data_IF_896003164092
#
_entry.id   IF_896003164092
#
_cell.length_a   1.000
_cell.length_b   1.000
_cell.length_c   1.000
_cell.angle_alpha   90.00
_cell.angle_beta   90.00
_cell.angle_gamma   90.00
#
_symmetry.space_group_name_H-M   'P 1'
#
loop_
_entity.id
_entity.type
_entity.pdbx_description
1 polymer ?
#
# COMPACT_ATOMS: atom_id res chain seq x y z
N UNK A 1 7.38 5.87 -10.89
CA UNK A 1 8.27 5.45 -9.37
C UNK A 1 8.24 3.51 -9.14
N UNK A 2 7.16 2.66 -9.53
CA UNK A 2 7.45 1.45 -9.28
C UNK A 2 7.97 1.04 -10.24
N UNK A 3 8.26 1.26 -11.70
CA UNK A 3 9.20 0.66 -12.73
C UNK A 3 10.44 0.96 -12.34
N UNK A 4 10.77 1.91 -11.82
CA UNK A 4 12.41 2.64 -11.25
C UNK A 4 12.54 1.72 -10.21
N UNK A 5 11.55 1.63 -8.88
CA UNK A 5 12.17 1.21 -7.98
C UNK A 5 12.13 -0.49 -8.13
N UNK A 6 11.79 -1.30 -9.31
CA UNK A 6 11.82 -2.51 -9.29
C UNK A 6 13.03 -2.77 -9.87
N UNK A 7 13.48 -1.91 -11.24
CA UNK A 7 15.15 -1.98 -11.83
C UNK A 7 16.02 -1.55 -10.48
N UNK A 8 15.61 -0.97 -9.67
CA UNK A 8 16.52 -0.81 -8.19
C UNK A 8 16.71 -2.02 -7.21
N UNK A 9 15.97 -3.03 -7.66
CA UNK A 9 15.66 -4.21 -6.57
C UNK A 9 14.95 -3.31 -5.57
N UNK A 10 14.27 -2.40 -5.51
CA UNK A 10 13.50 -2.21 -4.34
C UNK A 10 12.38 -2.99 -4.34
N UNK A 11 11.57 -3.09 -3.21
CA UNK A 11 10.24 -4.13 -2.93
C UNK A 11 9.17 -2.99 -3.11
N UNK A 12 8.41 -3.26 -3.93
CA UNK A 12 7.33 -2.32 -3.76
C UNK A 12 5.87 -2.67 -3.09
N UNK A 13 5.11 -1.67 -2.68
CA UNK A 13 3.80 -1.95 -1.96
C UNK A 13 3.45 -0.64 -2.70
N UNK A 14 2.15 -0.96 -2.88
CA UNK A 14 0.65 -0.12 -3.63
C UNK A 14 -0.52 -0.16 -2.50
N UNK A 15 -1.10 1.00 -2.22
CA UNK A 15 -2.58 1.49 -2.25
C UNK A 15 -3.57 1.56 -3.17
N UNK A 16 -4.45 1.14 -3.55
CA UNK A 16 -5.53 1.35 -4.14
C UNK A 16 -6.67 1.16 -3.97
N UNK A 17 -7.70 1.51 -4.52
CA UNK A 17 -9.37 1.15 -4.58
C UNK A 17 -9.75 -0.26 -4.99
N UNK A 18 -10.67 -0.92 -5.58
CA UNK A 18 -11.39 -2.20 -5.58
C UNK A 18 -10.47 -2.39 -7.53
N UNK A 19 -10.88 -1.56 -8.00
CA UNK A 19 -10.67 -1.46 -9.75
C UNK A 19 -9.48 -1.63 -10.12
N UNK A 20 -8.86 -2.30 -11.13
CA UNK A 20 -8.21 -2.76 -11.44
C UNK A 20 -7.15 -1.67 -12.27
N UNK A 21 -5.61 -1.23 -11.78
CA UNK A 21 -5.19 -0.35 -12.03
C UNK A 21 -4.13 -0.69 -12.99
N UNK A 22 -3.51 0.45 -13.34
CA UNK A 22 -1.64 0.22 -13.88
C UNK A 22 -0.59 0.10 -13.28
N UNK A 23 -1.25 0.08 -12.05
CA UNK A 23 -0.35 0.44 -10.68
C UNK A 23 0.25 -1.38 -10.42
N UNK A 24 -0.82 -2.14 -10.80
CA UNK A 24 -1.42 -3.85 -10.35
C UNK A 24 -0.01 -4.38 -10.80
N UNK A 25 0.43 -4.21 -12.05
CA UNK A 25 1.53 -5.55 -12.18
C UNK A 25 2.94 -5.18 -11.43
N UNK A 26 3.14 -4.01 -11.37
CA UNK A 26 4.57 -3.07 -10.97
C UNK A 26 4.14 -3.37 -9.59
N UNK A 27 3.73 -3.74 -9.07
CA UNK A 27 3.72 -3.92 -6.88
C UNK A 27 3.89 -5.07 -6.67
N UNK A 28 4.60 -5.63 -5.92
CA UNK A 28 4.95 -6.63 -4.93
C UNK A 28 3.87 -6.98 -4.48
N UNK A 29 3.86 -6.20 -3.36
CA UNK A 29 2.44 -6.11 -2.62
C UNK A 29 1.44 -5.01 -3.05
N UNK A 30 0.08 -5.18 -2.83
CA UNK A 30 -0.89 -4.29 -3.36
C UNK A 30 -2.09 -4.24 -2.14
N UNK A 31 -2.84 -3.39 -1.33
CA UNK A 31 -3.06 -2.88 -0.79
C UNK A 31 -4.67 -2.52 -1.32
N UNK A 32 -5.51 -3.33 -1.71
CA UNK A 32 -6.86 -3.12 -2.54
C UNK A 32 -7.99 -2.84 -1.41
N UNK A 33 -8.30 -1.71 -0.99
CA UNK A 33 -9.29 -1.27 -0.11
C UNK A 33 -11.05 -1.23 -1.01
N UNK A 34 -12.04 -1.92 -0.62
CA UNK A 34 -13.69 -2.60 -1.24
C UNK A 34 -14.36 -1.03 -1.42
N UNK A 35 -13.36 -0.31 -2.27
CA UNK A 35 -14.26 1.12 -3.06
C UNK A 35 -13.84 1.52 -3.78
N UNK A 36 -14.70 2.27 -4.57
CA UNK A 36 -14.20 3.27 -5.83
C UNK A 36 -14.41 4.67 -6.01
N UNK A 37 -14.73 5.30 -5.12
CA UNK A 37 -14.82 6.18 -4.81
C UNK A 37 -13.77 7.23 -4.13
N UNK A 38 -12.89 8.10 -4.71
CA UNK A 38 -11.56 8.65 -4.56
C UNK A 38 -11.16 8.82 -3.03
N UNK A 39 -12.38 9.41 -2.32
CA UNK A 39 -12.36 10.00 -0.87
C UNK A 39 -12.97 9.05 -0.27
N UNK A 40 -13.37 7.96 -0.34
CA UNK A 40 -13.67 6.56 0.43
C UNK A 40 -12.69 5.69 0.26
N UNK A 41 -11.87 5.46 -0.95
CA UNK A 41 -10.23 5.41 -1.01
C UNK A 41 -9.46 5.31 0.09
N UNK A 42 -9.53 6.89 0.18
CA UNK A 42 -8.15 7.77 1.01
C UNK A 42 -8.73 7.45 2.39
N UNK A 43 -10.06 7.41 2.83
CA UNK A 43 -10.41 7.17 4.14
C UNK A 43 -10.14 5.82 4.87
N UNK A 44 -10.12 4.56 3.74
CA UNK A 44 -9.68 3.30 4.05
C UNK A 44 -7.96 3.36 4.34
N UNK A 45 -7.63 4.41 3.52
CA UNK A 45 -6.16 4.33 3.48
C UNK A 45 -5.74 4.62 4.30
N UNK A 46 -5.75 5.73 5.48
CA UNK A 46 -5.24 5.83 6.48
C UNK A 46 -5.25 4.90 7.81
N UNK A 47 -6.30 4.41 8.15
CA UNK A 47 -6.56 3.15 8.84
C UNK A 47 -5.48 2.11 8.56
N UNK A 48 -5.55 1.75 7.82
CA UNK A 48 -4.47 0.85 7.00
C UNK A 48 -3.03 1.18 7.14
N UNK A 49 -2.04 2.18 6.73
CA UNK A 49 -1.35 3.47 7.10
C UNK A 49 -0.97 3.32 8.40
N UNK A 50 -2.07 3.33 9.13
CA UNK A 50 -1.57 3.15 10.56
C UNK A 50 -1.55 1.96 11.41
N UNK A 51 -1.74 1.46 10.77
CA UNK A 51 -2.04 -0.31 11.13
C UNK A 51 -0.44 -0.93 10.84
N UNK A 52 0.15 -0.62 9.73
CA UNK A 52 1.19 -0.45 9.33
C UNK A 52 2.01 -0.11 10.03
N UNK A 53 1.74 1.18 10.09
CA UNK A 53 3.01 1.89 11.64
C UNK A 53 3.13 1.67 12.87
N UNK A 54 2.14 1.07 13.35
CA UNK A 54 1.68 0.37 14.31
C UNK A 54 2.20 -1.15 14.37
N UNK A 55 2.26 -1.84 13.64
CA UNK A 55 2.81 -3.25 13.22
C UNK A 55 4.93 -2.60 13.20
N UNK A 56 4.95 -2.29 12.48
CA UNK A 56 6.34 -1.65 11.94
C UNK A 56 7.25 -1.56 13.70
N UNK A 57 6.80 -0.26 14.14
CA UNK A 57 6.82 0.07 15.28
C UNK A 57 7.09 -1.07 16.64
N UNK A 58 5.72 -1.88 16.46
CA UNK A 58 5.90 -3.41 17.37
C UNK A 58 7.17 -4.18 17.19
N UNK A 59 7.19 -4.80 15.52
CA UNK A 59 8.27 -5.08 15.33
C UNK A 59 9.75 -4.99 15.28
N UNK A 60 10.11 -3.19 15.39
CA UNK A 60 11.25 -2.85 15.75
C UNK A 60 11.57 -2.50 16.92
N UNK A 61 10.23 -1.90 17.76
CA UNK A 61 10.94 -1.68 19.39
C UNK A 61 9.69 -2.27 20.07
N UNK A 62 9.24 -3.21 19.52
CA UNK A 62 8.25 -3.73 21.45
C UNK A 62 9.16 -4.73 21.85
N UNK A 63 8.96 -5.10 22.98
CA UNK A 63 9.27 -5.96 24.52
C UNK A 63 8.78 -7.44 23.69
#
# INVERSE_FOLDING_TARGET
AMQTARAAGLTTIGFTGACPGRMDPFCDLLFKVPESETYRIQELHLPLYHALCAQVEAACFGT
#
